data_IF_721896976047
#
_entry.id   IF_721896976047
#
_cell.length_a   1.000
_cell.length_b   1.000
_cell.length_c   1.000
_cell.angle_alpha   90.00
_cell.angle_beta   90.00
_cell.angle_gamma   90.00
#
_symmetry.space_group_name_H-M   'P 1'
#
loop_
_entity.id
_entity.type
_entity.pdbx_description
1 polymer ?
#
# COMPACT_ATOMS: atom_id res chain seq x y z
N UNK A 1 -39.53 -27.99 -11.03
CA UNK A 1 -38.39 -28.12 -10.64
C UNK A 1 -38.71 -27.00 -9.35
N UNK A 2 -37.70 -27.50 -7.82
CA UNK A 2 -37.93 -26.95 -6.87
C UNK A 2 -36.48 -25.85 -6.83
N UNK A 3 -37.05 -24.75 -6.58
CA UNK A 3 -36.07 -23.22 -6.90
C UNK A 3 -35.16 -24.30 -5.24
N UNK A 4 -34.13 -24.17 -5.48
CA UNK A 4 -32.94 -24.49 -4.66
C UNK A 4 -32.94 -22.84 -3.97
N UNK A 5 -33.25 -23.72 -2.61
CA UNK A 5 -33.35 -22.29 -1.78
C UNK A 5 -31.42 -22.16 -1.32
N UNK A 6 -31.86 -20.42 -1.78
CA UNK A 6 -30.14 -20.14 -1.30
C UNK A 6 -30.02 -19.99 -0.05
N UNK A 7 -28.52 -20.50 0.20
CA UNK A 7 -28.23 -21.02 1.63
C UNK A 7 -27.95 -19.49 2.15
N UNK A 8 -27.62 -18.17 1.44
CA UNK A 8 -26.80 -17.16 1.32
C UNK A 8 -28.32 -16.41 1.00
N UNK A 9 -28.82 -15.25 1.82
CA UNK A 9 -29.42 -13.96 0.90
C UNK A 9 -28.72 -12.84 1.07
N UNK A 10 -28.79 -12.02 0.19
CA UNK A 10 -28.11 -10.46 -0.03
C UNK A 10 -26.62 -10.83 -0.46
N UNK A 11 -26.09 -12.18 -1.32
CA UNK A 11 -24.61 -11.97 -1.66
C UNK A 11 -24.63 -12.09 -3.14
N UNK A 12 -24.23 -11.66 -4.33
CA UNK A 12 -24.59 -12.61 -5.53
C UNK A 12 -23.67 -13.56 -5.75
N UNK A 13 -24.19 -14.45 -6.67
CA UNK A 13 -23.18 -15.85 -6.64
C UNK A 13 -22.07 -15.93 -7.49
N UNK A 14 -21.15 -16.64 -6.83
CA UNK A 14 -19.56 -16.20 -7.60
C UNK A 14 -19.97 -16.43 -9.26
N UNK A 15 -20.71 -17.28 -9.69
CA UNK A 15 -20.52 -17.78 -11.31
C UNK A 15 -21.25 -16.74 -11.56
N UNK A 16 -22.33 -15.74 -11.43
CA UNK A 16 -22.97 -14.75 -11.65
C UNK A 16 -22.07 -13.38 -12.09
N UNK A 17 -21.29 -13.24 -10.96
CA UNK A 17 -20.50 -11.84 -11.29
C UNK A 17 -19.18 -12.37 -9.62
N UNK A 18 -18.67 -12.38 -10.51
CA UNK A 18 -17.18 -12.92 -9.33
C UNK A 18 -16.36 -11.61 -8.70
N UNK A 19 -16.77 -10.51 -9.52
CA UNK A 19 -16.32 -9.46 -8.13
C UNK A 19 -17.49 -8.83 -7.86
N UNK A 20 -18.63 -8.52 -7.65
CA UNK A 20 -19.44 -8.36 -7.09
C UNK A 20 -19.69 -9.37 -5.92
N UNK A 21 -20.11 -10.64 -6.35
CA UNK A 21 -19.40 -12.06 -5.23
C UNK A 21 -18.50 -11.85 -4.39
N UNK A 22 -17.12 -11.54 -4.52
CA UNK A 22 -15.68 -11.16 -3.44
C UNK A 22 -16.38 -9.60 -2.68
N UNK A 23 -16.99 -8.67 -3.59
CA UNK A 23 -17.32 -7.52 -2.60
C UNK A 23 -17.63 -7.62 -1.38
N UNK A 24 -19.20 -8.42 -1.72
CA UNK A 24 -20.16 -8.79 -0.67
C UNK A 24 -19.77 -9.73 -0.15
N UNK A 25 -19.08 -10.38 0.10
CA UNK A 25 -18.35 -11.68 0.86
C UNK A 25 -17.92 -10.85 2.13
N UNK A 26 -16.80 -10.07 1.19
CA UNK A 26 -15.76 -9.13 2.34
C UNK A 26 -16.79 -8.10 2.90
N UNK A 27 -17.74 -7.55 2.57
CA UNK A 27 -18.96 -6.96 3.40
C UNK A 27 -19.34 -7.41 4.21
N UNK A 28 -19.96 -8.55 4.34
CA UNK A 28 -21.28 -9.35 4.79
C UNK A 28 -20.26 -10.04 6.09
N UNK A 29 -19.05 -10.43 5.23
CA UNK A 29 -17.85 -10.68 6.74
C UNK A 29 -17.57 -9.67 7.63
N UNK A 30 -17.91 -8.34 7.30
CA UNK A 30 -17.14 -7.45 8.30
C UNK A 30 -15.85 -7.08 8.48
N UNK A 31 -15.49 -7.15 7.30
CA UNK A 31 -13.57 -7.46 6.95
C UNK A 31 -13.31 -6.03 6.77
N UNK A 32 -14.13 -5.20 6.00
CA UNK A 32 -13.85 -4.07 5.33
C UNK A 32 -15.40 -3.27 5.00
N UNK A 33 -14.93 -1.75 5.29
CA UNK A 33 -16.42 -1.06 4.16
C UNK A 33 -15.44 0.34 4.14
N UNK A 34 -16.72 1.10 2.97
CA UNK A 34 -16.06 1.95 2.10
C UNK A 34 -15.46 3.19 2.84
N UNK A 35 -14.66 3.98 2.62
CA UNK A 35 -14.30 5.30 2.95
C UNK A 35 -15.12 6.62 2.99
N UNK A 36 -15.09 7.34 2.50
CA UNK A 36 -15.67 8.49 1.70
C UNK A 36 -14.75 9.41 0.85
N UNK A 37 -13.48 8.58 0.84
CA UNK A 37 -12.19 8.77 -0.17
C UNK A 37 -12.44 7.70 -1.12
N UNK A 38 -12.65 7.76 -2.47
CA UNK A 38 -12.84 6.73 -3.27
C UNK A 38 -11.40 6.27 -3.08
N UNK A 39 -11.76 4.76 -3.55
CA UNK A 39 -10.06 4.17 -3.42
C UNK A 39 -9.63 3.25 -1.95
N UNK A 40 -10.20 4.10 -1.32
CA UNK A 40 -9.50 4.26 0.32
C UNK A 40 -11.01 3.19 1.16
N UNK A 41 -10.27 2.51 1.40
CA UNK A 41 -11.09 1.23 2.51
C UNK A 41 -10.73 1.34 3.92
N UNK A 42 -11.85 1.07 4.64
CA UNK A 42 -12.07 0.87 5.98
C UNK A 42 -11.55 -0.52 5.98
N UNK A 43 -10.34 -1.15 6.65
CA UNK A 43 -10.30 -2.39 7.19
C UNK A 43 -10.94 -2.08 8.80
N UNK A 44 -11.86 -3.22 8.75
CA UNK A 44 -12.52 -3.30 9.94
C UNK A 44 -11.67 -4.40 10.99
N UNK A 45 -11.88 -4.35 12.21
CA UNK A 45 -11.05 -5.15 13.06
C UNK A 45 -10.66 -6.47 12.79
N UNK A 46 -11.91 -7.24 12.50
CA UNK A 46 -11.79 -9.02 11.62
C UNK A 46 -10.88 -9.07 10.92
N UNK A 47 -10.84 -8.00 9.62
CA UNK A 47 -9.94 -7.89 8.34
C UNK A 47 -8.57 -7.55 8.78
N UNK A 48 -8.74 -6.54 10.08
CA UNK A 48 -7.44 -6.50 10.11
C UNK A 48 -6.52 -7.44 11.08
N UNK A 49 -7.42 -7.77 11.58
CA UNK A 49 -6.56 -9.58 12.62
C UNK A 49 -5.93 -10.19 11.66
N UNK A 50 -6.69 -10.65 10.20
CA UNK A 50 -6.05 -11.84 9.11
C UNK A 50 -4.46 -10.74 8.77
N UNK A 51 -4.51 -9.54 8.93
CA UNK A 51 -3.58 -8.44 8.66
C UNK A 51 -1.89 -8.79 9.48
N UNK A 52 -2.57 -8.94 10.53
CA UNK A 52 -1.80 -8.85 11.78
C UNK A 52 -1.09 -10.01 11.80
N UNK A 53 -1.80 -11.63 11.87
CA UNK A 53 -1.52 -12.50 11.55
C UNK A 53 0.03 -13.02 10.42
N UNK A 54 -0.87 -12.50 9.34
CA UNK A 54 0.18 -12.47 8.73
C UNK A 54 1.28 -11.71 8.39
N UNK A 55 1.36 -10.19 9.19
CA UNK A 55 2.31 -9.74 9.47
C UNK A 55 3.28 -10.06 10.25
N UNK A 56 2.97 -11.25 11.82
CA UNK A 56 3.34 -11.36 12.70
C UNK A 56 4.44 -12.53 12.13
N UNK A 57 3.74 -13.35 11.26
CA UNK A 57 4.23 -14.46 10.99
C UNK A 57 5.49 -14.03 9.72
N UNK A 58 5.15 -13.11 8.89
CA UNK A 58 6.31 -12.95 7.88
C UNK A 58 7.47 -12.51 8.88
N UNK A 59 7.25 -11.03 9.47
CA UNK A 59 7.86 -10.45 10.29
C UNK A 59 8.88 -11.47 10.95
N UNK A 60 8.01 -12.43 12.02
CA UNK A 60 9.21 -13.43 12.56
C UNK A 60 10.06 -14.27 11.33
N UNK A 61 9.75 -14.56 10.56
CA UNK A 61 10.65 -15.34 9.14
C UNK A 61 11.89 -14.23 8.69
N UNK A 62 11.57 -13.09 8.55
CA UNK A 62 12.12 -12.26 8.41
C UNK A 62 13.79 -12.08 9.55
N UNK A 63 12.69 -11.45 10.38
CA UNK A 63 14.47 -11.53 11.47
C UNK A 63 14.57 -12.68 12.09
N UNK A 64 14.69 -14.08 11.59
CA UNK A 64 15.18 -15.55 11.69
C UNK A 64 16.40 -15.16 10.77
N UNK A 65 16.65 -14.40 9.48
CA UNK A 65 17.04 -14.14 8.16
C UNK A 65 18.06 -12.99 8.50
N UNK A 66 17.54 -12.65 9.54
CA UNK A 66 18.80 -11.45 9.84
C UNK A 66 18.26 -10.29 9.56
N UNK A 67 16.99 -10.17 9.03
CA UNK A 67 16.41 -8.53 8.87
C UNK A 67 16.11 -7.70 9.86
N UNK A 68 15.89 -6.53 9.64
CA UNK A 68 15.93 -5.48 10.90
C UNK A 68 14.77 -4.75 10.62
N UNK A 69 13.78 -4.42 11.32
CA UNK A 69 12.56 -3.46 10.67
C UNK A 69 13.35 -2.00 10.98
N UNK A 70 12.98 -1.10 10.00
CA UNK A 70 13.40 0.14 10.24
C UNK A 70 11.72 0.98 9.28
N UNK A 71 11.99 2.34 9.59
CA UNK A 71 10.97 3.19 9.35
C UNK A 71 11.32 4.41 8.78
N UNK A 72 10.69 4.52 6.86
CA UNK A 72 11.10 5.75 6.31
C UNK A 72 10.39 6.61 6.18
N UNK A 73 10.71 7.96 6.38
CA UNK A 73 9.44 9.16 6.38
C UNK A 73 8.52 8.75 5.39
N UNK A 74 7.18 8.95 5.57
CA UNK A 74 6.18 9.13 4.81
C UNK A 74 6.01 10.35 3.30
N UNK A 75 6.51 11.21 3.53
CA UNK A 75 7.03 12.38 2.35
C UNK A 75 8.23 12.10 1.99
N UNK A 76 8.22 12.47 0.50
CA UNK A 76 9.41 12.55 -0.05
C UNK A 76 9.94 14.18 -0.88
N UNK A 77 10.80 14.57 -0.41
CA UNK A 77 10.56 15.89 -1.06
C UNK A 77 10.92 15.64 -2.63
N UNK A 78 10.35 16.42 -3.28
CA UNK A 78 10.21 16.58 -4.90
C UNK A 78 11.62 16.86 -5.88
N UNK A 79 12.98 17.40 -5.04
CA UNK A 79 13.93 17.48 -5.86
C UNK A 79 14.66 15.93 -5.52
N UNK A 80 14.16 15.39 -4.14
CA UNK A 80 14.76 13.61 -4.31
C UNK A 80 14.35 12.98 -5.00
N UNK A 81 13.22 13.07 -6.08
CA UNK A 81 12.60 12.41 -6.88
C UNK A 81 13.07 12.70 -8.23
N UNK A 82 13.51 14.04 -8.34
CA UNK A 82 14.34 14.42 -9.65
C UNK A 82 15.58 13.76 -9.95
N UNK A 83 16.30 13.67 -8.83
CA UNK A 83 17.75 13.43 -9.04
C UNK A 83 17.59 11.59 -9.34
N UNK A 84 16.06 11.13 -9.45
CA UNK A 84 15.97 9.26 -9.85
C UNK A 84 15.47 9.54 -11.29
N UNK A 85 14.83 10.60 -11.62
CA UNK A 85 14.10 10.33 -12.99
C UNK A 85 14.89 9.86 -13.99
N UNK A 86 16.48 10.30 -13.62
CA UNK A 86 17.11 9.55 -14.85
C UNK A 86 18.08 8.28 -14.93
N UNK A 87 17.11 7.85 -13.85
CA UNK A 87 17.79 6.15 -13.98
C UNK A 87 15.70 5.33 -13.55
N UNK A 88 14.87 5.97 -13.58
CA UNK A 88 13.69 5.20 -13.83
C UNK A 88 12.72 5.84 -14.97
N UNK A 89 13.44 5.37 -15.97
CA UNK A 89 12.36 5.74 -17.49
C UNK A 89 11.22 4.72 -17.25
N UNK A 90 10.12 5.43 -17.52
CA UNK A 90 9.26 5.21 -17.40
C UNK A 90 8.10 5.66 -16.07
N UNK A 91 8.90 5.97 -15.35
CA UNK A 91 8.23 6.03 -13.96
C UNK A 91 7.93 7.70 -13.66
N UNK A 92 6.54 8.01 -14.35
CA UNK A 92 5.73 9.32 -13.80
C UNK A 92 4.59 8.91 -12.93
N UNK A 93 4.98 8.48 -11.86
CA UNK A 93 4.34 8.20 -10.61
C UNK A 93 3.06 9.57 -10.62
N UNK A 94 2.01 8.87 -10.98
CA UNK A 94 0.47 9.55 -10.65
C UNK A 94 0.65 9.31 -8.73
N UNK A 95 1.68 10.79 -8.30
CA UNK A 95 1.66 10.77 -6.91
C UNK A 95 0.61 11.45 -5.98
N UNK A 96 0.38 11.35 -4.88
CA UNK A 96 -0.31 12.15 -4.14
C UNK A 96 0.58 13.52 -3.72
N UNK A 97 0.12 15.15 -3.87
CA UNK A 97 1.30 15.59 -3.71
C UNK A 97 0.59 16.80 -2.68
N UNK A 98 1.97 17.21 -2.01
CA UNK A 98 1.18 17.83 -0.50
C UNK A 98 2.10 18.94 -0.62
N UNK A 99 1.07 20.15 -1.03
CA UNK A 99 1.70 21.59 -1.48
C UNK A 99 1.57 22.50 -0.59
N UNK A 100 0.73 22.49 0.71
CA UNK A 100 0.26 23.02 2.09
C UNK A 100 0.70 22.46 3.10
N UNK A 101 1.00 23.53 3.96
CA UNK A 101 1.26 23.18 5.47
C UNK A 101 -0.02 24.26 5.98
N UNK A 102 -1.17 23.81 6.96
CA UNK A 102 -2.06 24.64 7.09
C UNK A 102 -2.86 25.44 5.76
N UNK A 103 -2.44 26.80 6.15
CA UNK A 103 -2.51 27.57 4.94
C UNK A 103 -1.26 28.67 3.93
N UNK A 104 -0.25 27.83 4.94
CA UNK A 104 1.09 28.54 3.72
C UNK A 104 1.37 27.57 3.00
N UNK A 105 1.55 28.17 2.07
CA UNK A 105 2.02 27.15 0.54
C UNK A 105 3.54 26.23 0.88
N UNK A 106 4.22 25.22 1.06
CA UNK A 106 5.37 24.97 1.03
C UNK A 106 6.45 25.72 0.16
N UNK A 107 7.57 25.86 0.51
CA UNK A 107 8.79 25.71 -0.14
C UNK A 107 9.35 24.75 -1.73
N UNK A 108 8.69 23.58 -0.76
CA UNK A 108 9.31 22.76 -1.87
C UNK A 108 7.99 21.76 -1.74
N UNK A 109 7.55 21.06 -2.71
CA UNK A 109 6.44 20.06 -2.34
C UNK A 109 7.06 18.71 -2.27
N UNK A 110 6.00 17.75 -1.36
CA UNK A 110 5.93 16.72 -0.98
C UNK A 110 5.44 15.68 -2.23
N UNK A 111 5.86 14.52 -2.00
CA UNK A 111 5.18 13.65 -2.12
C UNK A 111 4.50 12.47 -1.03
N UNK A 112 3.29 11.97 -1.41
CA UNK A 112 3.43 10.70 -0.34
C UNK A 112 3.76 9.57 -1.21
N UNK A 113 4.82 9.21 -0.50
CA UNK A 113 5.78 7.66 -0.95
C UNK A 113 4.82 6.84 -1.78
N UNK A 114 5.16 7.07 -2.86
CA UNK A 114 4.40 5.66 -4.02
C UNK A 114 5.67 4.52 -3.69
N UNK A 115 6.87 4.48 -3.32
CA UNK A 115 7.61 3.41 -3.06
C UNK A 115 8.64 4.12 -2.17
N UNK A 116 9.06 3.23 -1.40
CA UNK A 116 10.58 3.75 -0.29
C UNK A 116 11.76 3.61 -0.72
N UNK A 117 12.20 2.92 -1.85
CA UNK A 117 13.69 2.66 -2.12
C UNK A 117 14.16 4.01 -2.64
N UNK A 118 13.87 4.70 -3.09
CA UNK A 118 14.62 6.16 -3.26
C UNK A 118 14.91 6.79 -2.24
N UNK A 119 13.72 6.75 -0.83
CA UNK A 119 14.59 7.16 0.55
C UNK A 119 15.43 6.14 1.12
N UNK A 120 15.87 4.99 0.78
CA UNK A 120 16.64 4.07 1.52
C UNK A 120 17.78 4.09 0.62
N UNK A 121 17.94 4.30 -0.82
CA UNK A 121 19.08 4.49 -1.49
C UNK A 121 19.89 5.71 -0.79
N UNK A 122 18.95 7.18 -0.37
CA UNK A 122 19.51 8.54 0.17
C UNK A 122 19.60 7.87 1.41
N UNK A 123 19.28 7.38 2.08
CA UNK A 123 19.45 6.77 3.67
C UNK A 123 21.51 5.88 3.16
N UNK A 124 21.04 5.51 2.77
CA UNK A 124 22.50 4.26 2.52
C UNK A 124 23.73 5.19 2.23
N UNK A 125 23.51 6.03 0.81
CA UNK A 125 24.36 6.77 0.72
C UNK A 125 25.43 7.40 2.12
N UNK A 126 24.65 7.56 2.86
CA UNK A 126 25.34 8.22 3.97
C UNK A 126 25.66 7.44 5.07
N UNK A 127 24.86 6.49 5.16
CA UNK A 127 24.74 5.39 6.35
C UNK A 127 25.85 4.01 6.20
N UNK A 128 26.26 3.90 4.51
CA UNK A 128 27.04 3.21 4.26
C UNK A 128 28.49 3.95 3.99
N UNK A 129 29.83 3.73 4.91
CA UNK A 129 30.78 4.03 5.17
C UNK A 129 31.78 3.33 4.38
N UNK A 130 32.17 1.92 4.62
CA UNK A 130 32.60 1.21 4.18
C UNK A 130 31.83 -0.58 3.93
N UNK A 131 32.72 -1.28 3.52
CA UNK A 131 32.40 -2.78 3.47
C UNK A 131 32.02 -3.40 5.15
N UNK A 132 32.75 -2.94 5.80
CA UNK A 132 32.31 -3.44 7.24
C UNK A 132 30.67 -3.28 7.76
N UNK A 133 30.12 -1.81 7.36
CA UNK A 133 28.65 -1.66 7.46
C UNK A 133 28.00 -2.67 6.74
N UNK A 134 28.12 -3.67 5.83
CA UNK A 134 27.21 -4.71 5.10
C UNK A 134 27.34 -6.37 5.97
N UNK A 135 26.27 -6.80 5.56
CA UNK A 135 25.30 -6.65 5.16
C UNK A 135 24.63 -5.90 5.42
N UNK A 136 23.39 -4.90 5.10
CA UNK A 136 22.64 -4.26 5.74
C UNK A 136 21.05 -4.69 4.92
N UNK A 137 20.16 -5.39 5.96
CA UNK A 137 18.99 -6.21 5.86
C UNK A 137 17.92 -5.40 6.06
N UNK A 138 16.79 -4.57 5.47
CA UNK A 138 16.17 -4.19 6.54
C UNK A 138 14.47 -4.24 5.97
N UNK A 139 13.38 -4.27 6.15
CA UNK A 139 12.64 -4.51 5.82
C UNK A 139 11.15 -3.54 6.42
N UNK A 140 10.86 -2.45 6.16
CA UNK A 140 9.63 -1.77 6.32
C UNK A 140 7.61 -2.03 6.58
N UNK A 141 7.33 -2.31 7.20
CA UNK A 141 6.01 -2.35 7.42
C UNK A 141 5.27 -1.18 7.39
N UNK A 142 4.40 -0.81 6.19
CA UNK A 142 4.10 0.76 5.57
C UNK A 142 3.34 0.52 4.32
N UNK A 143 2.60 1.57 4.58
CA UNK A 143 1.93 2.03 3.41
C UNK A 143 2.09 2.72 2.40
N UNK A 144 1.91 2.71 1.70
CA UNK A 144 2.61 3.49 -0.48
C UNK A 144 1.16 4.03 -0.51
N UNK A 145 1.28 5.22 -1.71
CA UNK A 145 0.00 5.50 -1.74
C UNK A 145 0.61 5.54 -3.47
N UNK A 146 0.03 4.93 -4.54
CA UNK A 146 0.06 5.47 -5.99
C UNK A 146 -1.49 5.73 -6.37
N UNK A 147 -2.02 6.29 -7.34
CA UNK A 147 -3.39 7.10 -7.04
C UNK A 147 -4.05 6.13 -8.33
N UNK A 148 -3.30 6.14 -8.98
CA UNK A 148 -3.36 5.42 -11.11
C UNK A 148 -2.84 4.30 -11.09
N UNK A 149 -1.65 3.73 -10.65
CA UNK A 149 -1.00 2.91 -11.98
C UNK A 149 -0.65 1.41 -12.06
N UNK A 150 -1.59 1.21 -10.65
CA UNK A 150 -2.54 -0.41 -10.93
C UNK A 150 -3.41 -0.54 -10.62
N UNK A 151 -4.12 -1.41 -11.71
CA UNK A 151 -5.45 -1.87 -11.52
C UNK A 151 -6.06 -2.94 -10.61
N UNK A 152 -6.30 -2.21 -9.56
CA UNK A 152 -7.15 -2.95 -8.28
C UNK A 152 -7.80 -3.71 -8.96
N UNK A 153 -8.43 -5.02 -8.28
CA UNK A 153 -9.77 -5.35 -8.27
C UNK A 153 -10.78 -4.59 -8.29
N UNK A 154 -10.74 -3.71 -7.83
CA UNK A 154 -11.91 -2.51 -7.91
C UNK A 154 -12.19 -1.72 -9.20
N UNK A 155 -11.11 -1.42 -10.06
CA UNK A 155 -10.82 -0.88 -11.13
C UNK A 155 -11.35 -1.62 -12.22
N UNK A 156 -11.75 -2.97 -12.16
CA UNK A 156 -12.52 -3.53 -12.82
C UNK A 156 -13.53 -4.10 -13.06
N UNK A 157 -14.29 -3.33 -11.12
CA UNK A 157 -15.72 -3.56 -11.16
C UNK A 157 -16.54 -2.27 -11.65
N UNK A 158 -15.96 -1.30 -11.83
CA UNK A 158 -16.51 -0.24 -12.29
C UNK A 158 -16.97 0.27 -14.11
N UNK A 159 -17.27 -0.28 -14.35
CA UNK A 159 -17.82 0.00 -15.61
C UNK A 159 -18.80 -0.55 -16.18
#
# INVERSE_FOLDING_TARGET
MAKEKKLVEAITSMEEDFAQWYTDVVKKAELIDYSAVKGCMIIKPDGYAIWENIQHELDRRFKETGVENVYMPMFIPESLLEKEKDHLEGFAPEVAWVTYGGLNQLPERLCVRPTSETLFCDFYKNDIQSYRDLPKVYNQWCNVCLLYTSPSPRDISGS
#
